data_IF_965875512310
#
_entry.id   IF_965875512310
#
_cell.length_a   1.000
_cell.length_b   1.000
_cell.length_c   1.000
_cell.angle_alpha   90.00
_cell.angle_beta   90.00
_cell.angle_gamma   90.00
#
_symmetry.space_group_name_H-M   'P 1'
#
loop_
_entity.id
_entity.type
_entity.pdbx_description
1 polymer ?
#
# COMPACT_ATOMS: atom_id res chain seq x y z
N UNK A 1 -68.49 -3.43 12.59
CA UNK A 1 -68.55 -2.76 13.18
C UNK A 1 -66.97 -3.91 13.63
N UNK A 2 -65.81 -3.23 12.87
CA UNK A 2 -64.50 -1.82 13.19
C UNK A 2 -63.70 -2.87 14.48
N UNK A 3 -62.60 -2.93 14.26
CA UNK A 3 -61.35 -2.09 14.64
C UNK A 3 -61.29 -3.06 16.62
N UNK A 4 -60.01 -3.58 16.77
CA UNK A 4 -58.47 -3.19 16.58
C UNK A 4 -58.02 -4.27 17.49
N UNK A 5 -56.51 -4.49 17.92
CA UNK A 5 -55.26 -4.22 16.96
C UNK A 5 -54.48 -4.74 17.67
N UNK A 6 -53.13 -5.13 16.66
CA UNK A 6 -52.15 -5.80 17.19
C UNK A 6 -50.97 -4.86 18.17
N UNK A 7 -50.30 -5.32 19.11
CA UNK A 7 -49.15 -5.14 19.34
C UNK A 7 -48.35 -6.37 19.80
N UNK A 8 -47.68 -6.56 19.31
CA UNK A 8 -46.33 -7.98 19.92
C UNK A 8 -45.02 -6.80 20.22
N UNK A 9 -45.10 -6.74 21.47
CA UNK A 9 -43.99 -6.06 21.64
C UNK A 9 -42.57 -6.52 21.43
N UNK A 10 -42.12 -6.36 20.38
CA UNK A 10 -40.53 -6.93 20.22
C UNK A 10 -39.68 -6.50 20.60
N UNK A 11 -39.10 -7.25 22.15
CA UNK A 11 -37.81 -6.42 22.92
C UNK A 11 -36.53 -6.69 21.93
N UNK A 12 -35.99 -5.95 21.65
CA UNK A 12 -34.51 -6.17 21.25
C UNK A 12 -33.53 -5.89 22.29
N UNK A 13 -33.51 -6.92 22.78
CA UNK A 13 -31.70 -6.89 23.72
C UNK A 13 -30.77 -6.46 23.13
N UNK A 14 -30.28 -5.29 23.00
CA UNK A 14 -29.36 -5.11 22.95
C UNK A 14 -28.10 -5.66 23.74
N UNK A 15 -27.21 -6.26 23.58
CA UNK A 15 -26.32 -7.38 24.27
C UNK A 15 -25.10 -6.07 24.13
N UNK A 16 -25.20 -5.83 25.36
CA UNK A 16 -23.65 -4.87 25.87
C UNK A 16 -22.60 -5.63 25.26
N UNK A 17 -22.17 -5.61 24.24
CA UNK A 17 -20.84 -6.03 24.08
C UNK A 17 -19.77 -5.45 25.35
N UNK A 18 -19.24 -6.58 26.11
CA UNK A 18 -18.16 -6.03 27.22
C UNK A 18 -17.23 -5.53 26.16
N UNK A 19 -16.98 -3.99 25.69
CA UNK A 19 -15.97 -3.19 25.63
C UNK A 19 -13.84 -3.87 26.44
N UNK A 20 -13.78 -4.75 26.02
CA UNK A 20 -12.58 -5.54 26.39
C UNK A 20 -11.89 -4.38 26.40
N UNK A 21 -11.24 -4.01 27.64
CA UNK A 21 -10.28 -2.82 27.96
C UNK A 21 -9.31 -3.66 27.54
N UNK A 22 -8.92 -3.09 26.16
CA UNK A 22 -7.38 -2.74 25.52
C UNK A 22 -6.40 -1.94 26.01
N UNK A 23 -5.56 -2.32 27.38
CA UNK A 23 -5.24 -1.33 28.02
C UNK A 23 -4.60 -0.14 27.37
N UNK A 24 -4.97 0.67 27.64
CA UNK A 24 -4.62 1.83 26.22
C UNK A 24 -3.42 2.48 27.62
N UNK A 25 -2.42 2.84 26.41
CA UNK A 25 -1.13 3.40 26.97
C UNK A 25 -0.68 4.64 26.81
N UNK A 26 -0.58 5.51 27.30
CA UNK A 26 0.28 6.62 26.73
C UNK A 26 0.66 6.62 25.21
N UNK A 27 1.63 5.74 25.11
CA UNK A 27 2.38 4.93 23.80
C UNK A 27 1.13 4.80 22.55
N UNK A 28 -0.02 4.97 23.01
CA UNK A 28 -0.90 4.23 21.78
C UNK A 28 -1.61 5.70 21.77
N UNK A 29 -2.03 6.87 22.62
CA UNK A 29 -2.11 8.59 22.10
C UNK A 29 -0.98 9.11 21.05
N UNK A 30 0.09 8.55 21.40
CA UNK A 30 1.17 8.99 20.81
C UNK A 30 0.97 8.12 18.87
N UNK A 31 1.02 6.61 18.85
CA UNK A 31 1.09 5.78 17.90
C UNK A 31 -0.02 6.78 16.84
N UNK A 32 -1.24 6.77 17.65
CA UNK A 32 -2.68 7.43 17.03
C UNK A 32 -2.42 8.80 16.08
N UNK A 33 -1.76 9.78 17.32
CA UNK A 33 -1.56 11.04 16.76
C UNK A 33 -0.52 10.91 15.80
N UNK A 34 0.82 9.84 15.35
CA UNK A 34 1.68 9.71 14.83
C UNK A 34 1.03 9.05 13.68
N UNK A 35 0.07 8.18 13.41
CA UNK A 35 -0.56 7.25 12.22
C UNK A 35 -1.65 8.15 11.42
N UNK A 36 -1.74 9.44 11.68
CA UNK A 36 -2.45 10.30 10.92
C UNK A 36 -1.52 11.07 9.74
N UNK A 37 0.04 10.80 10.28
CA UNK A 37 0.94 11.43 9.54
C UNK A 37 1.75 10.85 8.57
N UNK A 38 1.61 9.05 8.67
CA UNK A 38 2.29 8.42 8.41
C UNK A 38 2.77 7.87 6.45
N UNK A 39 1.19 8.26 5.71
CA UNK A 39 1.78 8.27 4.51
C UNK A 39 2.36 9.55 3.40
N UNK A 40 1.15 10.33 3.05
CA UNK A 40 1.27 11.29 2.18
C UNK A 40 2.87 12.42 2.83
N UNK A 41 2.92 12.27 4.36
CA UNK A 41 3.89 13.00 5.08
C UNK A 41 5.66 12.69 4.94
N UNK A 42 4.91 11.33 5.16
CA UNK A 42 6.32 10.20 4.60
C UNK A 42 6.97 10.38 3.98
N UNK A 43 6.26 10.20 2.22
CA UNK A 43 6.77 10.34 0.87
C UNK A 43 7.08 11.79 0.41
N UNK A 44 6.24 12.70 0.90
CA UNK A 44 6.73 14.04 0.86
C UNK A 44 7.96 14.25 1.21
N UNK A 45 8.18 14.11 2.92
CA UNK A 45 9.12 14.61 3.63
C UNK A 45 10.38 13.83 3.23
N UNK A 46 10.32 12.56 2.83
CA UNK A 46 11.22 11.98 2.03
C UNK A 46 11.63 12.29 0.69
N UNK A 47 11.30 12.57 0.13
CA UNK A 47 10.79 13.19 -1.29
C UNK A 47 11.38 14.83 -1.24
N UNK A 48 11.65 15.54 -0.32
CA UNK A 48 11.88 16.84 0.08
C UNK A 48 13.46 16.77 0.58
N UNK A 49 13.81 15.72 1.01
CA UNK A 49 15.00 15.08 1.94
C UNK A 49 15.58 15.06 0.62
N UNK A 50 15.15 13.80 -0.43
CA UNK A 50 16.08 13.66 -1.73
C UNK A 50 16.21 14.83 -2.76
N UNK A 51 15.12 15.31 -2.76
CA UNK A 51 14.88 16.40 -3.57
C UNK A 51 16.32 17.44 -3.28
N UNK A 52 16.44 17.58 -1.89
CA UNK A 52 17.17 18.96 -0.96
C UNK A 52 19.05 18.17 -1.16
N UNK A 53 19.33 17.11 -1.15
CA UNK A 53 20.27 16.21 -1.26
C UNK A 53 21.01 16.01 -2.70
N UNK A 54 19.94 16.08 -4.00
CA UNK A 54 20.19 15.71 -5.05
C UNK A 54 20.06 16.50 -5.99
N UNK A 55 18.76 17.84 -6.21
CA UNK A 55 18.23 18.40 -7.06
C UNK A 55 18.74 20.03 -6.36
N UNK A 56 19.22 20.88 -7.31
CA UNK A 56 18.77 22.05 -7.02
C UNK A 56 17.37 22.91 -7.52
N UNK A 57 17.27 24.46 -6.31
CA UNK A 57 15.78 25.09 -6.61
C UNK A 57 15.33 25.27 -8.33
N UNK A 58 16.21 25.22 -9.14
CA UNK A 58 15.78 25.56 -9.93
C UNK A 58 15.43 24.34 -11.45
N UNK A 59 15.31 22.71 -10.41
CA UNK A 59 15.13 21.30 -11.14
C UNK A 59 16.58 21.16 -11.72
N UNK A 60 17.73 21.69 -11.55
CA UNK A 60 18.81 20.62 -12.24
C UNK A 60 19.21 19.73 -11.14
N UNK A 61 20.42 18.87 -11.21
CA UNK A 61 20.54 18.10 -10.21
C UNK A 61 22.22 18.67 -9.66
N UNK A 62 22.77 18.56 -8.42
CA UNK A 62 23.41 19.29 -7.84
C UNK A 62 24.99 18.61 -8.53
N UNK A 63 25.78 19.26 -8.83
CA UNK A 63 27.37 19.35 -9.66
C UNK A 63 28.05 18.15 -8.75
N UNK A 64 27.73 18.06 -7.68
CA UNK A 64 28.78 17.05 -6.32
C UNK A 64 28.13 15.60 -5.78
N UNK A 65 26.85 15.38 -6.01
CA UNK A 65 26.07 14.17 -5.57
C UNK A 65 26.53 12.91 -6.75
N UNK A 66 26.61 13.34 -7.64
CA UNK A 66 27.22 11.99 -8.84
C UNK A 66 28.57 12.00 -9.10
N UNK A 67 28.96 11.00 -8.33
CA UNK A 67 30.37 10.49 -8.24
C UNK A 67 30.04 9.18 -8.82
N UNK A 68 30.67 9.75 -10.08
CA UNK A 68 30.53 7.97 -11.27
C UNK A 68 30.46 7.01 -10.52
N UNK A 69 29.30 5.99 -10.76
CA UNK A 69 29.12 4.84 -11.10
C UNK A 69 28.59 3.94 -9.70
N UNK A 70 28.05 5.24 -8.81
CA UNK A 70 26.63 4.48 -7.60
C UNK A 70 25.45 4.47 -7.76
N UNK A 71 24.81 3.53 -7.90
CA UNK A 71 23.48 3.09 -7.77
C UNK A 71 22.74 3.30 -6.96
N UNK A 72 21.88 4.51 -6.62
CA UNK A 72 21.52 5.17 -5.78
C UNK A 72 20.17 4.18 -5.33
N UNK A 73 20.62 4.08 -3.33
CA UNK A 73 19.47 2.90 -2.92
C UNK A 73 18.40 4.29 -2.31
N UNK A 74 17.47 4.75 -3.24
CA UNK A 74 16.34 5.18 -2.89
C UNK A 74 15.16 4.18 -3.41
N UNK A 75 14.86 2.94 -2.39
CA UNK A 75 13.93 1.72 -2.32
C UNK A 75 12.81 2.92 -2.52
N UNK A 76 12.09 2.39 -3.46
CA UNK A 76 10.49 2.75 -2.66
C UNK A 76 9.62 3.97 -2.94
N UNK A 77 10.34 5.32 -3.92
CA UNK A 77 9.60 6.79 -3.91
C UNK A 77 8.81 6.28 -5.23
N UNK A 78 7.37 6.55 -5.10
CA UNK A 78 6.34 6.33 -6.34
C UNK A 78 6.31 7.17 -7.39
N UNK A 79 7.49 7.81 -7.93
CA UNK A 79 7.76 8.76 -9.21
C UNK A 79 6.93 8.53 -10.41
N UNK A 80 5.56 7.44 -10.81
CA UNK A 80 5.71 6.97 -12.20
C UNK A 80 5.84 6.39 -13.09
N UNK A 81 7.45 6.14 -12.28
CA UNK A 81 8.28 5.53 -13.47
C UNK A 81 8.83 4.39 -12.68
N UNK A 82 9.16 2.96 -12.91
CA UNK A 82 9.73 1.93 -12.80
C UNK A 82 10.63 1.54 -11.52
N UNK A 83 9.89 1.03 -10.64
CA UNK A 83 10.37 0.64 -9.04
C UNK A 83 11.14 -0.63 -9.32
N UNK A 84 12.02 -0.35 -10.14
CA UNK A 84 13.46 -1.63 -10.00
C UNK A 84 15.33 -1.50 -9.28
N UNK A 85 14.52 0.27 -8.02
CA UNK A 85 15.45 -0.19 -6.83
C UNK A 85 16.74 0.74 -7.42
N UNK A 86 17.46 1.33 -8.86
CA UNK A 86 18.19 2.24 -9.10
C UNK A 86 17.64 2.96 -10.08
N UNK A 87 17.72 4.32 -9.34
CA UNK A 87 17.60 5.46 -10.32
C UNK A 87 18.18 5.80 -11.58
N UNK A 88 18.44 5.96 -12.58
CA UNK A 88 19.35 6.55 -13.66
C UNK A 88 19.24 7.67 -13.17
N UNK A 89 20.06 8.72 -14.34
CA UNK A 89 20.64 9.95 -14.58
C UNK A 89 19.22 10.77 -15.15
N UNK A 90 18.43 10.41 -15.98
CA UNK A 90 17.19 10.48 -16.48
C UNK A 90 16.37 10.50 -15.42
N UNK A 91 15.63 9.43 -14.41
CA UNK A 91 14.67 9.29 -13.58
C UNK A 91 15.08 10.59 -12.61
N UNK A 92 17.00 10.64 -11.78
CA UNK A 92 16.57 11.99 -11.14
C UNK A 92 16.73 13.26 -11.80
N UNK A 93 16.70 13.46 -13.23
CA UNK A 93 16.58 14.69 -13.35
C UNK A 93 14.59 14.72 -13.81
N UNK A 94 14.11 13.97 -14.04
CA UNK A 94 13.21 14.21 -14.20
C UNK A 94 12.21 14.07 -12.84
N UNK A 95 12.64 13.29 -11.54
CA UNK A 95 12.56 13.86 -10.16
C UNK A 95 12.48 15.56 -10.27
N UNK A 96 13.53 15.91 -10.17
CA UNK A 96 14.49 16.92 -9.66
C UNK A 96 13.47 18.28 -10.15
N UNK A 97 13.33 18.04 -11.77
CA UNK A 97 12.63 18.90 -12.48
C UNK A 97 10.81 18.76 -12.21
N UNK A 98 10.42 17.60 -11.42
CA UNK A 98 9.08 17.61 -10.83
C UNK A 98 8.76 18.51 -9.91
N UNK A 99 10.04 18.08 -8.91
CA UNK A 99 9.89 18.73 -7.47
C UNK A 99 9.92 20.36 -7.41
N UNK A 100 11.06 20.78 -8.63
CA UNK A 100 10.88 22.05 -9.27
C UNK A 100 9.70 23.07 -9.12
N UNK A 101 9.19 22.53 -9.89
CA UNK A 101 7.82 22.74 -10.57
C UNK A 101 6.71 22.54 -9.79
N UNK A 102 6.92 21.81 -8.76
CA UNK A 102 6.25 21.45 -7.39
C UNK A 102 6.17 22.91 -6.05
N UNK A 103 7.68 23.46 -7.09
CA UNK A 103 7.94 24.63 -5.92
C UNK A 103 8.16 25.08 -4.21
N UNK A 104 7.14 24.01 -3.63
CA UNK A 104 6.15 24.48 -2.40
C UNK A 104 5.97 23.65 -1.29
N UNK A 105 6.80 22.25 -1.19
CA UNK A 105 6.73 21.77 -0.54
C UNK A 105 7.20 21.63 0.81
N UNK A 106 8.07 23.42 0.72
CA UNK A 106 8.78 23.85 1.67
C UNK A 106 7.76 24.62 2.59
N UNK A 107 7.05 25.88 2.31
CA UNK A 107 6.32 27.12 2.53
C UNK A 107 5.39 26.26 4.08
N UNK A 108 4.83 26.10 3.47
CA UNK A 108 3.16 25.29 4.17
C UNK A 108 3.28 24.01 4.85
N UNK A 109 4.63 23.13 4.85
CA UNK A 109 4.18 22.23 5.53
C UNK A 109 5.59 22.06 6.44
N UNK A 110 6.63 22.79 6.79
CA UNK A 110 7.33 22.91 7.67
C UNK A 110 6.64 23.53 9.10
N UNK A 111 5.71 24.23 9.08
CA UNK A 111 4.72 24.91 9.47
C UNK A 111 3.56 23.60 10.19
N UNK A 112 3.14 22.97 9.30
CA UNK A 112 2.29 22.07 9.79
C UNK A 112 2.68 21.09 10.54
N UNK A 113 3.72 20.17 9.53
CA UNK A 113 4.66 19.00 10.06
C UNK A 113 4.75 19.08 11.48
N UNK A 114 5.55 20.34 12.04
CA UNK A 114 6.03 21.40 13.03
C UNK A 114 4.60 21.08 14.29
N UNK A 115 3.79 21.50 14.15
CA UNK A 115 2.00 22.16 14.76
C UNK A 115 1.58 20.71 14.70
N UNK A 116 2.04 19.85 14.20
CA UNK A 116 1.05 18.30 14.29
C UNK A 116 1.75 17.86 15.39
N UNK A 117 3.19 17.62 15.12
CA UNK A 117 4.24 17.18 16.11
C UNK A 117 3.90 17.34 17.49
N UNK A 118 3.64 19.14 17.82
CA UNK A 118 3.71 19.99 19.06
C UNK A 118 2.32 19.10 19.28
N UNK A 119 1.21 19.20 18.66
CA UNK A 119 0.37 19.25 19.28
C UNK A 119 0.20 17.55 19.92
N UNK A 120 0.66 16.84 19.00
CA UNK A 120 0.32 15.30 19.64
C UNK A 120 1.64 14.74 20.21
N UNK A 121 2.59 15.76 20.54
CA UNK A 121 3.44 15.57 21.88
C UNK A 121 2.85 16.50 22.81
N UNK A 122 2.02 17.26 22.93
CA UNK A 122 1.47 18.01 24.02
C UNK A 122 0.37 16.88 24.70
N UNK A 123 -0.42 16.54 23.84
CA UNK A 123 -1.49 15.74 24.42
C UNK A 123 -0.73 14.32 24.90
N UNK A 124 0.46 13.84 24.60
CA UNK A 124 1.01 12.41 25.19
C UNK A 124 2.00 12.87 26.41
N UNK A 125 3.01 14.31 26.54
CA UNK A 125 3.07 14.64 27.56
C UNK A 125 2.32 14.67 28.63
N UNK A 126 0.61 15.10 28.12
CA UNK A 126 -0.31 15.43 29.57
C UNK A 126 -0.61 14.33 30.06
N UNK A 127 -0.46 13.19 29.35
CA UNK A 127 -0.86 11.74 29.48
C UNK A 127 0.12 11.16 30.28
N UNK A 128 1.54 11.48 29.78
CA UNK A 128 2.50 10.75 31.00
C UNK A 128 2.06 11.66 32.00
N UNK A 129 2.29 12.72 32.06
CA UNK A 129 1.82 13.57 34.04
C UNK A 129 0.57 12.48 34.31
N UNK A 130 -0.59 12.73 33.46
CA UNK A 130 -1.95 11.84 34.61
C UNK A 130 -1.41 10.93 34.57
N UNK A 131 -0.54 9.59 33.78
CA UNK A 131 -0.48 8.55 34.03
C UNK A 131 0.50 8.28 35.59
N UNK A 132 1.32 9.26 35.48
CA UNK A 132 2.23 9.44 36.94
C UNK A 132 1.26 9.91 38.33
N UNK A 133 0.46 10.07 37.90
CA UNK A 133 -0.94 10.40 39.11
C UNK A 133 -1.83 9.60 38.96
N UNK A 134 -1.62 8.23 38.45
CA UNK A 134 -2.33 6.92 38.19
C UNK A 134 -3.68 7.17 37.46
N UNK A 135 -3.63 8.14 36.41
CA UNK A 135 -5.09 8.59 35.46
C UNK A 135 -4.45 8.10 34.35
N UNK A 136 -5.06 7.05 33.64
CA UNK A 136 -4.35 7.11 32.02
C UNK A 136 -5.58 8.06 31.31
N UNK A 137 -5.54 9.22 30.34
CA UNK A 137 -6.25 9.80 29.49
C UNK A 137 -5.64 9.69 28.38
N UNK A 138 -6.62 9.45 27.95
CA UNK A 138 -6.08 8.73 26.03
C UNK A 138 -7.26 9.13 24.87
N UNK A 139 -6.83 9.59 24.02
CA UNK A 139 -8.23 9.63 22.99
C UNK A 139 -7.75 8.53 21.72
N UNK A 140 -9.58 8.77 21.05
CA UNK A 140 -9.34 7.55 19.66
C UNK A 140 -10.15 8.75 18.94
N UNK A 141 -9.51 8.94 17.77
CA UNK A 141 -9.94 9.67 16.18
C UNK A 141 -10.97 8.66 15.89
N UNK A 142 -12.07 9.75 15.53
CA UNK A 142 -13.24 8.72 14.61
C UNK A 142 -12.97 9.64 13.33
N UNK A 143 -12.04 10.02 12.56
CA UNK A 143 -12.08 10.70 11.54
C UNK A 143 -13.06 10.56 10.45
N UNK A 144 -13.87 11.27 9.75
CA UNK A 144 -14.13 12.90 9.86
C UNK A 144 -14.43 13.46 11.09
N UNK A 145 -15.55 12.64 11.50
CA UNK A 145 -16.85 12.98 12.65
C UNK A 145 -16.78 13.49 13.60
N UNK A 146 -15.26 12.86 14.62
CA UNK A 146 -15.34 12.81 15.75
C UNK A 146 -14.46 12.05 16.30
N UNK A 147 -14.52 12.35 17.77
CA UNK A 147 -13.51 11.29 18.13
C UNK A 147 -13.90 10.98 19.77
N UNK A 148 -13.46 10.16 20.37
CA UNK A 148 -13.68 9.33 21.86
C UNK A 148 -12.44 9.49 22.73
N UNK A 149 -12.51 10.36 24.10
CA UNK A 149 -11.45 10.28 24.83
C UNK A 149 -12.34 8.62 26.04
N UNK A 150 -11.18 9.10 26.42
CA UNK A 150 -11.45 7.80 27.65
C UNK A 150 -10.04 7.93 28.70
N UNK A 151 -10.95 7.81 30.31
CA UNK A 151 -10.13 8.09 31.02
C UNK A 151 -10.11 6.51 31.99
N UNK A 152 -8.93 6.08 32.51
CA UNK A 152 -8.88 5.14 32.96
C UNK A 152 -8.08 4.91 34.38
N UNK A 153 -8.34 4.92 35.63
CA UNK A 153 -7.96 4.50 36.70
C UNK A 153 -7.22 3.64 36.84
N UNK A 154 -5.90 3.50 37.24
CA UNK A 154 -5.05 2.85 37.38
C UNK A 154 -4.92 1.90 38.95
N UNK A 155 -5.68 2.86 39.76
CA UNK A 155 -5.32 2.59 41.16
C UNK A 155 -7.12 3.24 41.62
N UNK A 156 -7.60 2.32 42.65
CA UNK A 156 -8.92 2.39 43.22
C UNK A 156 -8.63 3.30 43.97
N UNK A 157 -7.65 4.14 44.68
CA UNK A 157 -7.54 5.28 45.56
C UNK A 157 -7.60 6.32 45.23
N UNK A 158 -7.31 6.61 43.71
CA UNK A 158 -6.97 7.87 43.40
C UNK A 158 -8.26 7.82 42.73
N UNK A 159 -8.43 9.49 42.88
CA UNK A 159 -9.46 9.99 42.34
C UNK A 159 -9.85 11.52 41.73
N UNK A 160 -9.75 11.88 40.80
CA UNK A 160 -9.78 12.53 39.99
C UNK A 160 -10.78 13.44 39.79
N UNK A 161 -11.40 14.74 39.65
CA UNK A 161 -12.41 15.78 39.47
C UNK A 161 -11.62 15.82 38.13
N UNK A 162 -12.82 15.77 36.91
CA UNK A 162 -13.01 17.09 36.09
C UNK A 162 -13.30 18.43 36.16
N UNK A 163 -12.57 18.98 36.37
CA UNK A 163 -12.91 20.66 37.06
C UNK A 163 -13.70 21.93 35.76
N UNK A 164 -13.42 21.62 34.63
CA UNK A 164 -14.04 22.40 33.66
C UNK A 164 -13.57 21.35 31.98
N UNK A 165 -14.53 21.45 31.31
CA UNK A 165 -14.16 21.24 30.07
C UNK A 165 -14.49 22.39 28.88
N UNK A 166 -13.56 22.35 28.30
CA UNK A 166 -13.64 23.70 27.34
C UNK A 166 -13.23 23.18 25.90
N UNK A 167 -14.26 23.88 24.82
CA UNK A 167 -14.18 23.17 23.09
C UNK A 167 -15.03 24.68 22.57
N UNK A 168 -14.83 24.81 21.60
CA UNK A 168 -15.81 25.06 20.59
C UNK A 168 -17.39 25.16 20.77
N UNK A 169 -18.57 25.17 20.87
CA UNK A 169 -19.47 24.73 20.93
C UNK A 169 -20.10 25.22 19.32
N UNK A 170 -19.65 25.58 18.86
CA UNK A 170 -20.36 25.97 17.37
C UNK A 170 -19.62 24.93 16.53
N UNK A 171 -18.41 24.04 16.76
CA UNK A 171 -17.45 23.14 15.96
C UNK A 171 -17.14 21.64 16.47
N UNK A 172 -17.77 21.48 17.99
CA UNK A 172 -18.39 20.39 18.75
C UNK A 172 -19.58 19.96 19.69
N UNK A 173 -20.00 19.42 19.30
CA UNK A 173 -21.04 18.71 20.41
C UNK A 173 -20.25 17.23 21.02
N UNK A 174 -20.05 17.60 22.72
CA UNK A 174 -19.51 16.46 23.59
C UNK A 174 -20.67 15.90 24.56
N UNK A 175 -20.74 14.73 24.84
CA UNK A 175 -21.71 13.43 25.51
C UNK A 175 -21.34 12.51 26.39
N UNK A 176 -21.30 12.51 27.15
CA UNK A 176 -20.87 11.00 28.09
C UNK A 176 -22.21 10.05 28.79
N UNK A 177 -21.83 8.73 29.24
CA UNK A 177 -22.67 8.13 29.61
C UNK A 177 -22.12 8.05 30.73
N UNK A 178 -21.01 8.59 31.18
CA UNK A 178 -20.11 8.13 32.55
C UNK A 178 -20.53 8.80 33.53
N UNK A 179 -21.36 10.57 33.81
CA UNK A 179 -21.47 11.14 34.98
C UNK A 179 -22.71 11.00 35.31
N UNK A 180 -23.39 10.42 34.52
CA UNK A 180 -24.83 10.03 34.73
C UNK A 180 -25.46 9.26 35.74
N UNK A 181 -25.96 9.14 37.01
CA UNK A 181 -26.11 8.13 38.18
C UNK A 181 -27.18 7.14 37.14
N UNK A 182 -27.18 7.47 36.18
CA UNK A 182 -27.98 6.39 35.42
C UNK A 182 -27.90 5.67 34.06
N UNK A 183 -26.59 6.19 34.04
CA UNK A 183 -26.25 5.66 32.85
C UNK A 183 -26.76 5.99 31.43
N UNK A 184 -27.39 7.38 31.59
CA UNK A 184 -28.56 8.18 30.20
C UNK A 184 -27.03 9.01 29.97
N UNK A 185 -27.83 9.03 28.25
CA UNK A 185 -26.22 10.35 27.89
C UNK A 185 -26.62 11.67 28.19
N UNK A 186 -25.46 12.21 28.73
CA UNK A 186 -25.71 13.97 29.02
C UNK A 186 -24.88 14.54 28.30
N UNK A 187 -25.61 15.82 27.81
CA UNK A 187 -24.17 16.53 27.23
C UNK A 187 -23.43 17.28 28.38
N UNK A 188 -22.53 17.30 27.71
CA UNK A 188 -20.72 18.05 28.33
C UNK A 188 -20.89 19.47 28.20
N UNK A 189 -21.37 20.18 29.61
CA UNK A 189 -21.43 21.64 29.68
C UNK A 189 -20.05 22.20 30.02
N UNK A 190 -19.07 23.09 29.92
CA UNK A 190 -18.14 23.25 30.10
C UNK A 190 -17.50 23.97 31.59
N UNK A 191 -19.03 24.73 32.05
CA UNK A 191 -18.91 25.10 33.44
C UNK A 191 -18.96 24.09 34.73
N UNK A 192 -19.46 22.68 34.01
CA UNK A 192 -20.09 21.73 35.11
C UNK A 192 -18.68 20.96 35.48
N UNK A 193 -18.62 21.12 36.93
CA UNK A 193 -17.88 19.77 37.10
C UNK A 193 -18.31 18.72 37.91
N UNK A 194 -17.40 17.28 36.73
CA UNK A 194 -18.06 16.04 36.59
C UNK A 194 -16.89 15.09 37.51
N UNK A 195 -17.23 14.52 38.47
CA UNK A 195 -16.65 13.50 39.15
C UNK A 195 -17.04 12.24 38.80
N UNK A 196 -15.94 11.30 38.31
CA UNK A 196 -16.12 10.05 38.04
C UNK A 196 -16.31 9.02 38.98
N UNK A 197 -16.08 9.69 39.98
CA UNK A 197 -15.92 8.51 41.87
C UNK A 197 -14.65 7.66 41.72
N UNK A 198 -13.97 7.80 40.90
CA UNK A 198 -12.46 6.93 40.71
C UNK A 198 -13.01 5.80 39.93
N UNK A 199 -14.23 5.92 38.71
CA UNK A 199 -14.53 4.69 37.75
C UNK A 199 -14.16 5.60 36.59
N UNK A 200 -14.10 4.17 35.19
CA UNK A 200 -13.16 4.51 34.28
C UNK A 200 -14.15 5.65 33.53
N UNK A 201 -13.77 6.42 32.78
CA UNK A 201 -14.92 7.23 32.27
C UNK A 201 -14.84 7.45 30.36
N UNK A 202 -15.74 7.67 30.06
CA UNK A 202 -15.68 8.19 28.17
C UNK A 202 -16.54 9.53 28.05
N UNK A 203 -15.80 10.11 27.42
CA UNK A 203 -16.31 11.43 26.73
C UNK A 203 -16.59 11.31 25.19
N UNK A 204 -17.24 10.93 24.24
CA UNK A 204 -17.66 11.16 23.34
C UNK A 204 -18.37 12.45 22.31
N UNK A 205 -17.18 12.63 21.51
CA UNK A 205 -16.98 14.54 20.47
C UNK A 205 -17.51 14.01 19.67
N UNK A 206 -18.48 14.60 19.02
CA UNK A 206 -18.90 14.61 17.15
C UNK A 206 -18.66 16.37 16.94
N UNK A 207 -18.07 16.30 15.98
CA UNK A 207 -17.73 17.59 15.06
C UNK A 207 -19.41 18.02 14.45
N UNK A 208 -19.49 19.38 14.40
CA UNK A 208 -20.47 20.15 13.58
C UNK A 208 -19.79 20.66 12.17
N UNK A 209 -20.81 19.88 11.58
CA UNK A 209 -20.67 20.20 9.70
C UNK A 209 -20.99 21.54 9.34
N UNK A 210 -19.77 21.74 8.77
CA UNK A 210 -19.94 23.06 7.59
C UNK A 210 -20.21 23.00 6.29
N UNK A 211 -20.95 23.82 5.24
CA UNK A 211 -21.30 23.66 4.16
C UNK A 211 -21.31 24.80 3.47
N UNK A 212 -20.41 24.88 2.28
CA UNK A 212 -19.88 26.00 1.86
C UNK A 212 -19.57 25.40 0.07
N UNK A 213 -20.27 26.16 -0.99
CA UNK A 213 -20.40 25.48 -2.01
C UNK A 213 -20.90 24.35 -2.24
N UNK A 214 -22.03 24.12 -1.65
CA UNK A 214 -22.26 22.01 -1.78
C UNK A 214 -20.86 20.92 -1.53
N UNK A 215 -20.26 21.82 -0.34
CA UNK A 215 -19.42 20.81 -0.03
C UNK A 215 -19.19 20.63 1.24
N UNK A 216 -19.26 19.81 1.96
CA UNK A 216 -19.18 19.87 3.25
C UNK A 216 -17.99 19.67 3.66
N UNK A 217 -17.70 20.10 5.04
CA UNK A 217 -16.31 20.18 5.96
C UNK A 217 -16.18 20.40 7.20
N UNK A 218 -15.29 20.01 7.88
CA UNK A 218 -15.25 20.70 9.97
C UNK A 218 -13.97 21.22 9.67
N UNK A 219 -14.24 22.44 10.50
CA UNK A 219 -13.45 23.55 11.01
C UNK A 219 -11.95 22.71 12.13
N UNK A 220 -10.52 23.18 11.71
CA UNK A 220 -10.00 22.85 13.19
C UNK A 220 -10.67 23.07 14.34
N UNK A 221 -10.38 22.54 15.39
CA UNK A 221 -11.24 22.32 16.43
C UNK A 221 -10.26 21.90 17.59
N UNK A 222 -10.61 22.29 19.01
CA UNK A 222 -9.81 21.75 20.49
C UNK A 222 -10.89 20.93 21.23
N UNK A 223 -10.08 20.40 21.76
CA UNK A 223 -10.74 20.27 23.31
C UNK A 223 -9.92 20.07 24.44
N UNK A 224 -10.43 20.52 25.48
CA UNK A 224 -9.63 20.46 26.85
C UNK A 224 -10.35 20.31 27.89
N UNK A 225 -9.73 19.21 28.87
CA UNK A 225 -10.16 18.77 29.88
C UNK A 225 -9.12 19.13 30.96
N UNK A 226 -9.85 20.15 32.12
CA UNK A 226 -8.44 20.49 33.18
C UNK A 226 -9.10 19.72 34.06
N UNK A 227 -8.60 18.08 35.13
CA UNK A 227 -8.71 17.56 35.86
C UNK A 227 -7.94 17.88 36.77
N UNK A 228 -8.65 17.59 38.72
CA UNK A 228 -7.51 17.86 39.33
C UNK A 228 -6.31 17.34 39.53
N UNK A 229 -5.61 17.04 38.63
CA UNK A 229 -4.69 16.08 38.82
C UNK A 229 -3.51 16.89 37.53
N UNK A 230 -4.19 16.91 36.48
CA UNK A 230 -3.29 18.31 35.46
C UNK A 230 -4.55 18.18 34.11
N UNK A 231 -4.30 19.11 33.18
CA UNK A 231 -4.75 18.89 31.68
C UNK A 231 -4.38 18.00 30.95
N UNK A 232 -5.60 18.04 29.70
CA UNK A 232 -5.30 17.20 29.04
C UNK A 232 -6.63 17.50 27.72
N UNK A 233 -5.67 17.62 26.72
CA UNK A 233 -6.35 18.48 25.45
C UNK A 233 -6.00 17.44 24.14
N UNK A 234 -7.15 17.60 23.18
CA UNK A 234 -6.85 17.08 21.89
C UNK A 234 -7.07 17.92 20.90
N UNK A 235 -6.72 18.41 19.71
CA UNK A 235 -6.37 19.14 18.92
C UNK A 235 -6.44 18.35 17.60
N UNK A 236 -8.11 18.64 17.14
CA UNK A 236 -8.49 18.12 15.85
C UNK A 236 -8.33 19.22 14.90
N UNK A 237 -7.77 18.22 13.73
CA UNK A 237 -7.32 19.42 12.26
C UNK A 237 -8.61 19.79 11.72
N UNK A 238 -8.16 20.53 10.71
CA UNK A 238 -9.36 20.99 9.55
C UNK A 238 -9.12 19.89 8.71
N UNK A 239 -10.61 19.76 8.28
CA UNK A 239 -11.14 18.76 6.92
C UNK A 239 -10.13 19.28 5.42
N UNK A 240 -10.62 20.56 5.49
CA UNK A 240 -10.01 20.82 4.34
C UNK A 240 -8.58 20.89 3.91
N UNK A 241 -7.46 20.37 4.76
CA UNK A 241 -5.83 20.32 4.56
C UNK A 241 -5.72 18.75 4.81
N UNK A 242 -6.48 17.83 4.74
CA UNK A 242 -6.38 16.33 3.80
C UNK A 242 -6.61 16.37 2.47
N UNK A 243 -7.06 17.74 1.79
CA UNK A 243 -7.48 17.92 -0.04
C UNK A 243 -8.70 17.33 0.07
N UNK A 244 -9.43 18.08 -0.63
CA UNK A 244 -11.00 17.96 -0.27
C UNK A 244 -11.30 16.91 -1.01
N UNK A 245 -10.28 15.61 -1.64
CA UNK A 245 -10.70 14.81 -2.36
C UNK A 245 -9.42 13.69 -2.65
N UNK A 246 -9.47 13.91 -0.75
CA UNK A 246 -8.08 12.59 -1.18
C UNK A 246 -8.37 11.72 0.91
N UNK A 247 -9.10 12.17 1.65
CA UNK A 247 -9.44 11.90 2.85
C UNK A 247 -9.93 10.42 3.07
N UNK A 248 -11.30 10.69 2.09
CA UNK A 248 -12.36 9.54 2.30
C UNK A 248 -11.48 8.53 1.00
N UNK A 249 -11.54 9.25 -0.22
CA UNK A 249 -11.71 9.26 -1.60
C UNK A 249 -10.11 8.23 -1.68
N UNK A 250 -8.86 8.94 -0.57
CA UNK A 250 -7.40 8.22 -1.13
C UNK A 250 -7.78 7.38 -0.35
N UNK A 251 -8.44 6.56 1.09
CA UNK A 251 -8.51 5.89 1.70
C UNK A 251 -9.63 4.13 0.91
N UNK A 252 -10.17 4.71 0.21
CA UNK A 252 -11.09 4.17 -1.04
C UNK A 252 -10.21 3.69 -2.18
N UNK A 253 -8.99 4.75 -2.58
CA UNK A 253 -8.23 4.65 -3.59
C UNK A 253 -7.56 3.65 -3.23
N UNK A 254 -6.61 3.66 -1.68
CA UNK A 254 -5.01 3.22 -1.00
C UNK A 254 -6.29 1.24 -1.08
N UNK A 255 -7.13 1.10 -0.47
CA UNK A 255 -7.76 0.03 -0.41
C UNK A 255 -8.28 -0.51 -2.06
N UNK A 256 -8.56 0.40 -2.99
CA UNK A 256 -8.75 -0.64 -4.44
C UNK A 256 -6.94 -0.61 -4.97
N UNK A 257 -5.69 -0.11 -4.97
CA UNK A 257 -4.73 -0.04 -5.01
C UNK A 257 -3.95 -1.42 -4.46
N UNK A 258 -4.71 -1.62 -3.04
CA UNK A 258 -3.83 -2.49 -2.26
C UNK A 258 -4.69 -3.82 -3.16
N UNK A 259 -5.62 -4.05 -3.45
CA UNK A 259 -6.97 -4.97 -4.10
C UNK A 259 -6.22 -5.01 -5.44
N UNK A 260 -5.88 -4.15 -6.06
CA UNK A 260 -5.12 -4.19 -7.60
C UNK A 260 -4.06 -4.53 -7.35
N UNK A 261 -2.87 -4.45 -6.09
CA UNK A 261 -1.70 -5.01 -6.37
C UNK A 261 -1.62 -6.20 -6.11
N UNK A 262 -2.90 -7.25 -5.21
CA UNK A 262 -2.79 -8.19 -4.66
C UNK A 262 -3.23 -9.18 -5.80
N UNK A 263 -4.40 -8.27 -6.97
CA UNK A 263 -4.03 -9.19 -7.87
C UNK A 263 -3.31 -9.42 -9.38
N UNK A 264 -2.44 -8.27 -9.18
CA UNK A 264 -1.32 -8.46 -10.00
C UNK A 264 -0.13 -9.04 -9.41
N UNK A 265 -0.40 -9.39 -7.94
CA UNK A 265 0.58 -10.58 -7.39
C UNK A 265 0.25 -11.90 -7.50
N UNK A 266 -1.40 -11.66 -7.89
CA UNK A 266 -1.44 -13.01 -8.30
C UNK A 266 -1.85 -13.81 -9.61
N UNK A 267 -1.87 -12.37 -10.36
CA UNK A 267 -1.40 -12.89 -11.86
C UNK A 267 0.10 -12.72 -12.25
N UNK A 268 1.15 -12.13 -11.39
CA UNK A 268 2.65 -12.72 -11.50
C UNK A 268 2.71 -14.04 -11.22
N UNK A 269 2.11 -14.66 -9.75
CA UNK A 269 2.35 -15.89 -9.58
C UNK A 269 1.95 -16.60 -10.28
N UNK A 270 0.70 -16.43 -11.41
CA UNK A 270 0.33 -17.13 -12.80
C UNK A 270 1.04 -17.24 -13.82
N UNK A 271 1.64 -16.48 -14.16
CA UNK A 271 2.83 -16.09 -14.76
C UNK A 271 4.03 -17.14 -14.72
N UNK A 272 4.49 -16.77 -13.41
CA UNK A 272 5.35 -17.68 -13.27
C UNK A 272 5.56 -19.17 -13.43
N UNK A 273 4.06 -19.63 -12.72
CA UNK A 273 3.86 -21.20 -12.93
C UNK A 273 4.18 -21.57 -13.99
N UNK A 274 3.03 -20.76 -15.29
CA UNK A 274 3.41 -21.29 -17.04
C UNK A 274 4.82 -21.09 -17.11
N UNK A 275 5.76 -20.46 -16.67
CA UNK A 275 6.99 -20.18 -17.28
C UNK A 275 7.75 -21.28 -16.54
N UNK A 276 7.58 -21.87 -15.69
CA UNK A 276 8.01 -23.13 -14.53
C UNK A 276 7.60 -24.22 -15.54
N UNK A 277 6.51 -24.64 -16.29
CA UNK A 277 6.33 -25.61 -16.60
C UNK A 277 6.66 -25.60 -18.16
N UNK A 278 6.70 -24.07 -18.90
CA UNK A 278 7.24 -24.53 -20.38
C UNK A 278 9.33 -24.44 -19.99
N UNK A 279 9.47 -24.15 -19.00
CA UNK A 279 11.10 -24.59 -18.91
C UNK A 279 11.36 -25.60 -18.44
N UNK A 280 10.06 -26.85 -17.61
CA UNK A 280 10.05 -28.33 -17.67
C UNK A 280 10.05 -28.89 -18.76
N UNK A 281 9.13 -28.27 -19.65
CA UNK A 281 8.57 -28.67 -21.45
C UNK A 281 10.11 -28.66 -21.94
N UNK A 282 10.80 -27.45 -22.22
CA UNK A 282 11.91 -27.69 -22.99
C UNK A 282 13.17 -28.16 -22.63
N UNK A 283 13.20 -28.48 -21.14
CA UNK A 283 13.89 -29.69 -20.29
C UNK A 283 13.90 -31.20 -21.01
N UNK A 284 13.05 -31.77 -20.90
CA UNK A 284 11.90 -32.78 -21.55
C UNK A 284 12.26 -33.22 -22.63
N UNK A 285 12.37 -31.76 -24.00
CA UNK A 285 12.19 -31.79 -25.48
C UNK A 285 14.02 -32.07 -25.24
N UNK A 286 14.57 -33.19 -25.44
CA UNK A 286 15.60 -33.55 -26.18
C UNK A 286 15.98 -33.22 -27.75
N UNK A 287 16.56 -32.42 -28.88
CA UNK A 287 16.71 -32.62 -29.61
C UNK A 287 17.48 -33.72 -30.19
N UNK A 288 16.72 -34.68 -30.76
CA UNK A 288 17.88 -35.93 -31.43
C UNK A 288 18.32 -35.22 -32.98
N UNK A 289 19.97 -34.99 -33.21
CA UNK A 289 20.08 -34.38 -34.59
C UNK A 289 21.05 -36.25 -34.94
N UNK A 290 20.23 -36.12 -36.21
CA UNK A 290 20.57 -37.28 -37.46
C UNK A 290 21.29 -36.42 -38.65
N UNK A 291 22.48 -37.73 -39.00
CA UNK A 291 23.43 -37.07 -40.11
C UNK A 291 22.74 -37.96 -41.60
N UNK A 292 22.46 -37.44 -42.43
CA UNK A 292 21.88 -38.43 -43.67
C UNK A 292 23.13 -37.49 -44.86
N UNK A 293 23.08 -38.50 -46.16
CA UNK A 293 23.77 -38.62 -47.56
C UNK A 293 23.14 -38.74 -48.34
N UNK A 294 23.16 -37.72 -49.38
CA UNK A 294 22.71 -38.13 -50.37
C UNK A 294 23.70 -38.03 -51.76
N UNK A 295 23.91 -38.78 -52.21
CA UNK A 295 24.74 -38.65 -53.49
C UNK A 295 24.64 -39.76 -54.64
N UNK A 296 25.71 -39.72 -55.29
CA UNK A 296 24.88 -40.98 -56.82
C UNK A 296 25.92 -42.19 -56.52
N UNK A 297 26.18 -42.60 -55.59
CA UNK A 297 26.77 -43.98 -55.11
C UNK A 297 26.17 -44.30 -54.43
N UNK A 298 25.89 -46.07 -53.86
CA UNK A 298 25.23 -46.00 -52.98
C UNK A 298 26.38 -46.37 -52.18
N UNK A 299 27.48 -45.50 -51.48
CA UNK A 299 28.30 -45.60 -50.63
C UNK A 299 27.72 -45.83 -49.05
N UNK A 300 27.95 -46.97 -48.32
CA UNK A 300 27.37 -47.82 -47.59
C UNK A 300 27.12 -46.45 -46.35
N UNK A 301 26.39 -45.98 -46.31
CA UNK A 301 26.37 -44.67 -44.88
C UNK A 301 25.13 -45.05 -44.57
N UNK A 302 24.94 -45.48 -43.16
CA UNK A 302 23.42 -45.92 -42.68
C UNK A 302 22.48 -45.33 -43.08
N UNK A 303 22.61 -44.02 -43.31
CA UNK A 303 21.25 -43.21 -43.58
C UNK A 303 21.54 -42.19 -45.24
N UNK A 304 22.38 -43.20 -46.40
CA UNK A 304 22.81 -42.85 -47.25
C UNK A 304 21.07 -43.28 -48.03
N UNK A 305 21.01 -42.08 -48.94
CA UNK A 305 20.04 -42.08 -50.40
C UNK A 305 20.41 -42.06 -51.36
N UNK A 306 20.06 -43.29 -52.52
CA UNK A 306 20.95 -42.79 -53.66
C UNK A 306 19.84 -41.60 -54.19
N UNK A 307 20.35 -40.85 -54.92
CA UNK A 307 19.66 -39.88 -56.12
C UNK A 307 18.79 -40.95 -57.12
N UNK A 308 17.57 -40.50 -57.68
CA UNK A 308 17.10 -41.30 -58.43
C UNK A 308 17.06 -40.61 -59.71
N UNK A 309 17.25 -41.02 -60.64
CA UNK A 309 17.80 -40.31 -61.72
C UNK A 309 16.76 -39.08 -62.69
N UNK A 310 15.98 -38.23 -61.85
CA UNK A 310 15.36 -37.19 -62.18
C UNK A 310 15.35 -36.35 -61.46
N UNK A 311 16.03 -35.87 -60.72
CA UNK A 311 15.76 -34.65 -59.47
C UNK A 311 15.86 -34.90 -57.96
N UNK A 312 16.65 -36.32 -57.88
CA UNK A 312 16.74 -36.19 -56.12
C UNK A 312 15.70 -37.02 -55.73
N UNK A 313 15.27 -37.17 -54.59
CA UNK A 313 14.12 -37.29 -53.57
C UNK A 313 13.82 -35.95 -53.28
N UNK A 314 12.36 -35.82 -53.23
CA UNK A 314 12.19 -34.44 -52.38
C UNK A 314 12.54 -35.04 -50.90
N UNK A 315 13.48 -34.43 -50.70
CA UNK A 315 14.04 -34.40 -49.17
C UNK A 315 12.91 -33.80 -48.05
N UNK A 316 11.84 -33.54 -48.03
CA UNK A 316 10.70 -32.71 -47.81
C UNK A 316 9.96 -34.01 -47.64
N UNK A 317 10.00 -35.00 -48.47
CA UNK A 317 8.84 -36.56 -48.21
C UNK A 317 10.22 -37.31 -47.42
N UNK A 318 11.35 -37.30 -47.76
CA UNK A 318 12.65 -38.42 -47.08
C UNK A 318 12.46 -38.26 -45.76
N UNK A 319 13.43 -37.13 -45.35
CA UNK A 319 13.34 -36.57 -43.98
C UNK A 319 12.59 -36.87 -42.86
N UNK A 320 11.28 -36.89 -43.05
CA UNK A 320 10.50 -37.66 -41.58
C UNK A 320 10.79 -39.18 -41.66
N UNK A 321 11.18 -39.73 -42.47
CA UNK A 321 11.07 -41.08 -42.23
C UNK A 321 12.83 -41.49 -41.86
N UNK A 322 13.29 -40.80 -41.96
CA UNK A 322 14.30 -40.94 -40.89
C UNK A 322 14.86 -40.44 -39.51
N UNK A 323 13.44 -39.19 -38.87
CA UNK A 323 13.04 -39.43 -37.63
C UNK A 323 12.60 -40.99 -36.97
N UNK A 324 12.89 -41.06 -35.78
CA UNK A 324 12.85 -42.22 -34.78
C UNK A 324 11.47 -42.21 -34.92
N UNK A 325 10.65 -43.52 -34.35
CA UNK A 325 8.97 -43.50 -34.06
C UNK A 325 8.78 -42.60 -32.96
N UNK A 326 7.53 -42.12 -32.96
CA UNK A 326 7.60 -40.78 -31.63
C UNK A 326 8.28 -39.50 -31.74
N UNK A 327 9.23 -39.71 -33.01
CA UNK A 327 9.81 -37.98 -33.34
C UNK A 327 9.23 -37.47 -34.67
N UNK A 328 9.25 -35.95 -34.91
CA UNK A 328 9.56 -35.76 -36.62
C UNK A 328 10.28 -34.80 -36.63
N UNK A 329 10.61 -34.66 -37.70
CA UNK A 329 11.23 -33.84 -38.90
C UNK A 329 10.63 -32.42 -38.69
N UNK A 330 11.55 -31.20 -37.61
CA UNK A 330 11.63 -29.79 -37.53
C UNK A 330 12.25 -28.68 -38.47
N UNK A 331 13.25 -29.47 -38.64
CA UNK A 331 13.96 -28.72 -40.14
C UNK A 331 15.34 -29.50 -40.32
N UNK A 332 16.18 -28.76 -41.30
CA UNK A 332 17.24 -29.26 -41.76
C UNK A 332 18.20 -28.43 -42.31
N UNK A 333 19.26 -28.51 -42.20
CA UNK A 333 20.48 -27.85 -42.48
C UNK A 333 21.60 -28.78 -43.56
N UNK A 334 22.07 -28.20 -44.76
CA UNK A 334 23.08 -28.63 -45.70
C UNK A 334 24.20 -28.29 -45.14
N UNK A 335 24.70 -29.42 -44.32
CA UNK A 335 26.19 -29.41 -43.33
C UNK A 335 27.24 -29.36 -44.22
N UNK A 336 27.23 -30.08 -45.60
CA UNK A 336 28.10 -29.63 -47.02
C UNK A 336 27.29 -29.87 -48.02
N UNK A 337 28.07 -29.57 -49.34
CA UNK A 337 27.99 -29.77 -50.47
C UNK A 337 29.49 -29.86 -51.52
N UNK A 338 29.44 -30.97 -52.32
CA UNK A 338 30.29 -30.89 -52.64
C UNK A 338 29.87 -31.52 -54.29
N UNK A 339 30.53 -30.59 -55.15
CA UNK A 339 30.37 -31.08 -56.49
C UNK A 339 31.02 -31.85 -57.36
N UNK A 340 29.86 -32.80 -58.08
CA UNK A 340 30.49 -34.10 -58.40
C UNK A 340 28.88 -34.90 -58.72
N UNK A 341 29.12 -35.26 -60.35
CA UNK A 341 28.12 -36.36 -60.90
C UNK A 341 26.72 -35.56 -61.15
N UNK A 342 25.51 -36.70 -60.73
CA UNK A 342 24.27 -36.33 -61.82
C UNK A 342 23.42 -35.19 -60.28
N UNK A 343 23.87 -35.34 -59.15
CA UNK A 343 23.23 -34.67 -58.15
C UNK A 343 23.72 -33.78 -56.94
N UNK A 344 25.12 -34.20 -57.00
CA UNK A 344 25.88 -33.40 -55.98
C UNK A 344 25.94 -35.07 -55.04
N UNK A 345 27.01 -34.25 -54.02
CA UNK A 345 27.08 -35.03 -52.75
C UNK A 345 26.46 -33.97 -51.69
N UNK A 346 25.74 -34.35 -50.87
CA UNK A 346 25.09 -33.25 -50.06
C UNK A 346 24.57 -33.93 -48.50
N UNK A 347 25.34 -33.22 -47.31
CA UNK A 347 25.27 -34.14 -46.31
C UNK A 347 24.12 -33.20 -45.54
N UNK A 348 23.35 -33.59 -45.03
CA UNK A 348 22.19 -32.89 -44.26
C UNK A 348 21.99 -33.30 -42.28
N UNK A 349 21.69 -32.38 -41.71
CA UNK A 349 21.92 -32.22 -40.67
C UNK A 349 20.28 -32.47 -40.27
N UNK A 350 19.57 -33.34 -39.72
CA UNK A 350 18.40 -33.19 -39.75
C UNK A 350 17.69 -33.37 -37.96
N UNK A 351 16.88 -32.59 -37.48
CA UNK A 351 16.84 -32.12 -36.44
C UNK A 351 15.13 -33.05 -36.30
N UNK A 352 15.03 -33.97 -35.16
CA UNK A 352 14.01 -34.72 -34.62
C UNK A 352 13.64 -34.37 -33.70
N UNK A 353 12.50 -33.99 -32.90
CA UNK A 353 11.85 -32.90 -32.15
C UNK A 353 10.52 -34.65 -31.57
N UNK A 354 10.43 -34.96 -30.43
CA UNK A 354 9.47 -35.75 -30.02
C UNK A 354 8.18 -35.30 -30.65
N UNK A 355 7.33 -36.11 -30.70
CA UNK A 355 6.05 -35.93 -31.48
C UNK A 355 4.86 -35.54 -29.79
N UNK A 356 4.76 -34.67 -29.28
CA UNK A 356 3.66 -34.14 -28.33
C UNK A 356 1.98 -34.64 -28.62
#
# INVERSE_FOLDING_TARGET
MKTSLCLAMAAAILAANPVASQGLTCGDVYLNAIRNVTISTRDRSTNSFYFNLYCERDGSIKSGSFIGGMNFPIEGIPIGVSSDGSWDQNELRQFCSVGAEQSYYEASDLTYGSFVVTDALTSFNQCLYLQGERLIVSHQEAPPAGFVIFGEFTSPTVRAQILSIDYDPDELSCTSTSFSANGSREDIDGNRVYDPNGENFSISCTRTKHTFEDREFYRRTWFLMATSLGPYTVMVPEDTHLGFELASHAEAAFDSAITERNNAIAAMDTALSQVQALQQRIRTIQPQVFRAYQGDSHEHHANGQACPQNGGPNMSTYMPTLCPVGTRATGYTVAGSTTGGKCGNNWFTITCLPTQ
#
